data_IF_034540548732
#
_entry.id   IF_034540548732
#
_cell.length_a   1.000
_cell.length_b   1.000
_cell.length_c   1.000
_cell.angle_alpha   90.00
_cell.angle_beta   90.00
_cell.angle_gamma   90.00
#
_symmetry.space_group_name_H-M   'P 1'
#
loop_
_entity.id
_entity.type
_entity.pdbx_description
1 polymer ?
#
# COMPACT_ATOMS: atom_id res chain seq x y z
N UNK A 1 12.73 -11.69 4.66
CA UNK A 1 11.33 -11.42 4.86
C UNK A 1 10.47 -11.61 3.38
N UNK A 2 8.94 -12.82 3.79
CA UNK A 2 8.53 -12.33 2.53
C UNK A 2 7.19 -11.86 3.18
N UNK A 3 6.44 -10.95 2.43
CA UNK A 3 5.25 -10.28 2.52
C UNK A 3 3.76 -10.94 2.03
N UNK A 4 2.68 -10.95 2.70
CA UNK A 4 1.37 -11.19 1.86
C UNK A 4 0.35 -9.93 2.08
N UNK A 5 -0.03 -9.35 0.97
CA UNK A 5 -0.89 -8.43 1.10
C UNK A 5 -2.55 -9.04 1.51
N UNK A 6 -2.84 -8.62 2.81
CA UNK A 6 -3.90 -8.97 3.38
C UNK A 6 -5.10 -7.91 3.47
N UNK A 7 -4.50 -6.95 3.17
CA UNK A 7 -5.87 -5.85 3.30
C UNK A 7 -5.54 -4.62 2.36
N UNK A 8 -6.34 -3.74 1.67
CA UNK A 8 -6.41 -2.78 1.68
C UNK A 8 -7.80 -1.95 1.38
N UNK A 9 -7.51 -0.96 2.42
CA UNK A 9 -8.86 0.04 2.25
C UNK A 9 -8.77 1.32 1.74
N UNK A 10 -9.91 1.81 1.28
CA UNK A 10 -9.57 3.27 0.16
C UNK A 10 -9.37 3.97 1.60
N UNK A 11 -8.87 5.54 1.38
CA UNK A 11 -8.74 6.27 2.22
C UNK A 11 -9.67 7.58 1.36
N UNK A 12 -10.84 7.69 2.21
CA UNK A 12 -11.86 8.64 1.86
C UNK A 12 -11.63 9.85 2.86
N UNK A 13 -11.93 11.31 2.42
CA UNK A 13 -11.85 12.32 2.68
C UNK A 13 -12.59 13.69 2.04
N UNK A 14 -14.14 13.72 2.58
CA UNK A 14 -15.00 14.60 1.74
C UNK A 14 -15.59 13.70 0.53
N UNK A 15 -15.82 12.41 0.42
CA UNK A 15 -16.14 11.85 -1.05
C UNK A 15 -15.08 11.93 -2.25
N UNK A 16 -13.99 11.99 -1.26
CA UNK A 16 -12.75 12.09 -2.65
C UNK A 16 -11.52 10.81 -1.83
N UNK A 17 -11.51 10.13 -2.82
CA UNK A 17 -10.25 8.95 -2.25
C UNK A 17 -8.73 10.31 -2.59
N UNK A 18 -8.37 9.91 -0.91
CA UNK A 18 -7.10 10.36 -0.89
C UNK A 18 -5.89 10.32 -0.88
N UNK A 19 -5.91 8.20 -0.70
CA UNK A 19 -5.35 7.47 -0.57
C UNK A 19 -5.26 5.80 -0.31
N UNK A 20 -4.70 5.40 -0.02
CA UNK A 20 -4.99 3.73 0.33
C UNK A 20 -3.99 3.61 1.65
N UNK A 21 -4.95 2.44 2.76
CA UNK A 21 -4.09 2.20 3.31
C UNK A 21 -3.74 0.53 3.45
N UNK A 22 -2.57 0.02 3.40
CA UNK A 22 -2.41 -1.47 2.64
C UNK A 22 -1.96 -1.73 4.14
N UNK A 23 -2.65 -3.31 4.42
CA UNK A 23 -1.69 -3.76 5.20
C UNK A 23 -1.26 -5.37 5.06
N UNK A 24 -0.12 -5.39 5.18
CA UNK A 24 0.72 -6.42 4.71
C UNK A 24 1.34 -7.97 5.90
N UNK A 25 1.22 -8.60 5.97
CA UNK A 25 1.36 -9.83 7.24
C UNK A 25 2.58 -10.45 6.67
N UNK A 26 3.91 -10.51 6.98
CA UNK A 26 5.15 -10.99 7.03
C UNK A 26 5.34 -12.39 7.71
N UNK A 27 5.74 -13.41 6.84
CA UNK A 27 6.48 -14.97 7.24
C UNK A 27 6.48 -14.99 8.82
N UNK A 28 7.42 -14.14 9.39
CA UNK A 28 6.82 -14.07 10.68
C UNK A 28 6.10 -13.64 12.00
N UNK A 29 4.77 -13.85 10.82
CA UNK A 29 3.38 -12.88 11.70
C UNK A 29 3.28 -11.37 11.74
N UNK A 30 5.05 -11.00 11.82
CA UNK A 30 4.47 -9.29 12.11
C UNK A 30 3.75 -8.44 11.28
N UNK A 31 2.58 -7.40 11.58
CA UNK A 31 1.79 -6.84 10.77
C UNK A 31 2.66 -5.23 10.30
N UNK A 32 2.36 -5.44 9.14
CA UNK A 32 3.31 -4.11 8.26
C UNK A 32 1.83 -3.26 7.87
N UNK A 33 1.50 -1.99 8.02
CA UNK A 33 0.61 -1.12 8.08
C UNK A 33 1.09 0.22 7.65
N UNK A 34 0.49 0.56 6.07
CA UNK A 34 1.51 1.75 5.71
C UNK A 34 0.32 2.82 4.99
N UNK A 35 0.49 3.88 4.85
CA UNK A 35 -0.55 5.01 4.21
C UNK A 35 0.31 4.77 2.52
N UNK A 36 -0.62 5.24 1.15
CA UNK A 36 0.14 5.51 0.19
C UNK A 36 -0.92 6.71 0.19
N UNK A 37 -0.59 7.99 0.06
CA UNK A 37 -0.97 9.07 -0.57
C UNK A 37 -1.03 8.82 -2.02
N UNK A 38 -2.76 9.03 -2.86
CA UNK A 38 -2.77 8.60 -4.47
C UNK A 38 -3.28 10.11 -4.39
N UNK A 39 -2.94 11.47 -3.80
CA UNK A 39 -3.33 12.95 -4.22
C UNK A 39 -2.85 13.17 -5.76
N UNK A 40 -3.12 13.58 -6.44
CA UNK A 40 -2.66 13.56 -7.98
C UNK A 40 -2.96 12.48 -9.11
N UNK A 41 -2.71 11.47 -8.18
CA UNK A 41 -3.18 10.45 -9.32
C UNK A 41 -4.47 10.47 -10.05
N UNK A 42 -4.57 10.44 -11.36
CA UNK A 42 -5.66 10.66 -11.64
C UNK A 42 -6.70 9.24 -11.68
N UNK A 43 -7.49 9.31 -10.51
CA UNK A 43 -8.02 7.73 -10.01
C UNK A 43 -9.35 7.57 -11.01
N UNK A 44 -9.63 8.16 -11.86
CA UNK A 44 -10.52 8.06 -12.55
C UNK A 44 -9.88 6.18 -13.32
N UNK A 45 -8.94 6.32 -13.88
CA UNK A 45 -8.36 5.22 -14.42
C UNK A 45 -7.68 4.07 -13.51
N UNK A 46 -7.40 4.03 -12.65
CA UNK A 46 -6.65 3.18 -11.83
C UNK A 46 -7.53 2.17 -11.35
N UNK A 47 -7.42 0.90 -12.29
CA UNK A 47 -8.08 -0.34 -11.68
C UNK A 47 -7.54 -0.97 -9.89
N UNK A 48 -8.21 -1.59 -9.15
CA UNK A 48 -7.90 -2.28 -8.06
C UNK A 48 -6.86 -2.98 -8.24
N UNK A 49 -6.44 -3.59 -9.44
CA UNK A 49 -5.36 -4.21 -10.04
C UNK A 49 -4.07 -3.87 -9.88
N UNK A 50 -4.11 -2.24 -10.42
CA UNK A 50 -2.95 -1.44 -10.35
C UNK A 50 -2.74 -0.60 -9.15
N UNK A 51 -3.25 -0.54 -8.23
CA UNK A 51 -3.50 0.27 -6.87
C UNK A 51 -2.68 -0.69 -6.24
N UNK A 52 -3.11 -2.18 -6.40
CA UNK A 52 -2.33 -3.24 -5.60
C UNK A 52 -1.03 -3.77 -6.24
N UNK A 53 -0.93 -3.66 -7.61
CA UNK A 53 0.75 -3.60 -8.20
C UNK A 53 1.67 -2.30 -7.76
N UNK A 54 0.61 -1.19 -8.01
CA UNK A 54 1.68 0.03 -6.97
C UNK A 54 1.86 -0.40 -5.48
N UNK A 55 1.12 -0.22 -5.08
CA UNK A 55 1.33 -1.15 -3.57
C UNK A 55 2.28 -1.51 -2.85
N UNK A 56 2.11 -3.05 -3.74
CA UNK A 56 3.32 -4.49 -3.75
C UNK A 56 4.57 -3.43 -4.18
N UNK A 57 4.85 -2.51 -5.15
CA UNK A 57 5.93 -2.48 -5.54
C UNK A 57 6.33 -0.90 -4.44
N UNK A 58 5.74 -0.24 -3.34
CA UNK A 58 6.28 0.79 -3.06
C UNK A 58 6.15 0.02 -1.61
N UNK A 59 5.70 -1.06 -0.67
CA UNK A 59 6.03 -2.06 -0.22
C UNK A 59 7.50 -2.56 -0.18
N UNK A 60 7.76 -3.27 -1.75
CA UNK A 60 8.65 -3.72 -1.91
C UNK A 60 10.23 -2.37 -1.56
N UNK A 61 9.96 -1.45 -2.13
CA UNK A 61 11.25 -0.46 -2.14
C UNK A 61 11.21 -0.15 -0.90
N UNK A 62 10.22 0.27 -0.14
CA UNK A 62 10.10 0.39 1.45
C UNK A 62 11.00 -0.81 2.42
N UNK A 63 10.71 -1.85 1.79
CA UNK A 63 11.14 -3.23 2.61
C UNK A 63 13.20 -3.31 2.17
N UNK A 64 12.94 -2.66 0.79
CA UNK A 64 14.73 -2.97 0.33
C UNK A 64 15.45 -1.58 0.96
N UNK A 65 14.84 -0.48 1.47
CA UNK A 65 15.21 0.51 2.04
C UNK A 65 15.49 0.46 3.69
N UNK A 66 14.43 -0.51 4.12
CA UNK A 66 15.01 -1.33 5.62
C UNK A 66 16.22 -1.85 5.50
N UNK A 67 17.06 -0.64 5.32
CA UNK A 67 18.72 -1.07 5.75
C UNK A 67 19.02 -0.77 7.26
N UNK A 68 18.77 -1.91 7.94
CA UNK A 68 19.58 -2.03 9.54
C UNK A 68 19.59 -0.64 10.33
N UNK A 69 18.62 -0.15 11.22
CA UNK A 69 18.98 0.60 12.45
C UNK A 69 19.43 -0.21 13.63
#
# INVERSE_FOLDING_TARGET
MRFNLTQINILEENTKIIGLNITLIGDDNSTHSFKIDIKGLDTMNLTLRDIEKHAIKQAKHSFEHCSNG
#
